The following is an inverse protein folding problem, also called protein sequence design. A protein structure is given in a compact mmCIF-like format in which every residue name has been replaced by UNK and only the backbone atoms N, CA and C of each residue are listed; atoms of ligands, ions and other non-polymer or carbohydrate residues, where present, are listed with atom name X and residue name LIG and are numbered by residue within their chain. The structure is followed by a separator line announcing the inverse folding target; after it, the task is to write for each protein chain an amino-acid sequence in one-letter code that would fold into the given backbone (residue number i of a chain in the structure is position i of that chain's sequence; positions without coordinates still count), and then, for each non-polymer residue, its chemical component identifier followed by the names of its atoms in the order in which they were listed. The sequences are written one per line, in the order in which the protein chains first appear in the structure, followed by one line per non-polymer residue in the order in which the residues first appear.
data_IF_242033930334
#
_entry.id   IF_242033930334
#
_cell.length_a   1.000
_cell.length_b   1.000
_cell.length_c   1.000
_cell.angle_alpha   90.00
_cell.angle_beta   90.00
_cell.angle_gamma   90.00
#
_symmetry.space_group_name_H-M   'P 1'
#
loop_
_entity.id
_entity.type
_entity.pdbx_description
1 polymer ?
#
# COMPACT_ATOMS: atom_id res chain seq x y z
N UNK A 1 -3.60 8.56 9.49
CA UNK A 1 -2.28 8.38 10.04
C UNK A 1 -1.01 8.39 8.75
N UNK A 2 0.20 9.15 9.24
CA UNK A 2 1.74 8.89 8.40
C UNK A 2 1.86 7.70 8.18
N UNK A 3 1.86 7.10 7.08
CA UNK A 3 2.45 5.64 7.38
C UNK A 3 3.87 5.56 7.35
N UNK A 4 4.24 5.61 8.66
CA UNK A 4 5.75 5.43 9.37
C UNK A 4 6.70 3.99 8.35
N UNK A 5 7.71 3.87 8.29
CA UNK A 5 8.42 3.34 7.27
C UNK A 5 9.08 2.31 8.33
N UNK A 6 8.01 1.53 9.01
CA UNK A 6 8.78 0.89 10.03
C UNK A 6 8.85 -0.46 9.97
N UNK A 7 8.37 -1.00 9.13
CA UNK A 7 8.57 -2.36 8.45
C UNK A 7 10.02 -2.77 7.71
N UNK A 8 10.87 -3.69 8.20
CA UNK A 8 12.11 -4.25 7.96
C UNK A 8 12.00 -4.76 6.90
N UNK A 9 12.28 -5.06 5.46
CA UNK A 9 12.50 -6.01 4.59
C UNK A 9 13.95 -6.30 4.18
N UNK A 10 14.01 -7.77 4.57
CA UNK A 10 15.48 -8.61 3.77
C UNK A 10 15.65 -9.02 2.94
N UNK A 11 16.24 -8.88 1.54
CA UNK A 11 15.93 -9.13 0.41
C UNK A 11 17.42 -9.47 0.27
N UNK A 12 17.60 -10.89 -0.79
CA UNK A 12 18.57 -12.06 -1.19
C UNK A 12 18.86 -11.54 -2.71
N UNK A 13 19.44 -11.07 -3.05
CA UNK A 13 19.35 -10.90 -4.84
C UNK A 13 21.18 -11.05 -5.44
N UNK A 14 21.20 -10.86 -6.21
CA UNK A 14 22.74 -10.44 -7.20
C UNK A 14 23.38 -9.50 -6.83
N UNK A 15 24.55 -10.04 -6.82
CA UNK A 15 25.70 -8.73 -6.49
C UNK A 15 25.45 -7.26 -7.70
N UNK A 16 24.78 -7.78 -8.94
CA UNK A 16 25.01 -7.01 -9.61
C UNK A 16 23.52 -6.04 -9.64
N UNK A 17 22.38 -6.97 -9.29
CA UNK A 17 21.01 -5.96 -8.78
C UNK A 17 21.02 -4.94 -7.50
N UNK A 18 22.54 -5.63 -6.99
CA UNK A 18 22.63 -4.92 -5.90
C UNK A 18 23.98 -3.31 -6.15
N UNK A 19 24.50 -3.50 -6.89
CA UNK A 19 25.34 -2.79 -7.40
C UNK A 19 24.61 -1.65 -8.13
N UNK A 20 23.54 -1.90 -9.30
CA UNK A 20 22.78 -0.78 -10.23
C UNK A 20 21.56 -0.75 -9.35
N UNK A 21 21.36 -0.71 -8.18
CA UNK A 21 20.17 0.12 -7.45
C UNK A 21 21.25 0.93 -6.25
N UNK A 22 22.32 0.91 -6.00
CA UNK A 22 23.03 2.04 -5.30
C UNK A 22 23.20 2.68 -6.37
N UNK A 23 23.97 3.01 -7.45
CA UNK A 23 24.05 3.63 -8.55
C UNK A 23 22.72 4.31 -9.20
N UNK A 24 21.76 3.92 -8.65
CA UNK A 24 20.46 4.53 -9.40
C UNK A 24 20.40 5.41 -8.27
N UNK A 25 20.33 5.07 -6.75
CA UNK A 25 20.01 5.52 -5.80
C UNK A 25 21.28 6.92 -5.22
N UNK A 26 22.33 6.79 -6.04
CA UNK A 26 23.48 8.12 -5.92
C UNK A 26 22.83 9.20 -6.95
N UNK A 27 22.54 8.65 -8.21
CA UNK A 27 21.91 9.83 -9.21
C UNK A 27 21.23 10.11 -8.58
N UNK A 28 20.01 10.05 -8.01
CA UNK A 28 18.81 10.80 -7.28
C UNK A 28 18.59 11.13 -6.38
N UNK A 29 19.94 11.25 -5.66
CA UNK A 29 20.16 12.04 -4.35
C UNK A 29 19.32 11.33 -2.85
N UNK A 30 19.10 9.95 -3.22
CA UNK A 30 18.22 9.35 -2.37
C UNK A 30 18.57 8.01 -1.90
N UNK A 31 18.44 7.51 -0.66
CA UNK A 31 18.85 6.30 0.41
C UNK A 31 18.38 5.09 -1.07
N UNK A 32 19.05 3.78 -0.88
CA UNK A 32 18.66 2.70 -1.32
C UNK A 32 17.08 2.29 -0.63
N UNK A 33 16.71 2.70 0.33
CA UNK A 33 15.38 2.59 0.80
C UNK A 33 14.42 2.85 0.36
N UNK A 34 14.70 4.38 0.12
CA UNK A 34 13.68 5.25 -0.55
C UNK A 34 13.66 5.05 -2.13
N UNK A 35 14.46 4.39 -2.93
CA UNK A 35 14.94 4.01 -4.22
C UNK A 35 13.72 2.60 -4.64
N UNK A 36 13.77 1.76 -3.38
CA UNK A 36 13.22 0.65 -3.68
C UNK A 36 11.44 0.57 -3.59
N UNK A 37 11.46 1.73 -2.50
CA UNK A 37 10.10 2.30 -2.25
C UNK A 37 9.56 2.67 -4.24
N UNK A 38 10.44 3.64 -4.39
CA UNK A 38 9.76 3.99 -5.72
C UNK A 38 9.54 3.23 -6.70
N UNK A 39 10.84 2.33 -6.70
CA UNK A 39 10.77 0.98 -7.89
C UNK A 39 9.52 0.48 -7.85
N UNK A 40 9.34 0.03 -6.59
CA UNK A 40 7.77 -1.02 -5.97
C UNK A 40 6.85 0.22 -6.60
N UNK A 41 6.47 1.25 -6.11
CA UNK A 41 5.32 2.22 -6.32
C UNK A 41 5.02 2.54 -7.65
N UNK A 42 6.21 2.49 -8.75
CA UNK A 42 5.90 2.49 -10.16
C UNK A 42 5.39 1.17 -10.90
N UNK A 43 6.25 -0.11 -10.32
CA UNK A 43 5.96 -1.19 -10.70
C UNK A 43 4.10 -1.17 -10.82
N UNK A 44 3.83 -1.13 -9.23
CA UNK A 44 2.22 -1.19 -8.96
C UNK A 44 1.14 -0.54 -9.47
N UNK A 45 1.86 0.97 -9.56
CA UNK A 45 0.93 1.84 -10.75
C UNK A 45 1.03 1.07 -12.38
N UNK A 46 1.93 0.80 -12.83
CA UNK A 46 1.94 0.03 -14.16
C UNK A 46 1.29 -0.96 -14.55
N UNK A 47 1.46 -1.93 -13.07
CA UNK A 47 0.53 -2.92 -13.29
C UNK A 47 -1.10 -2.95 -12.44
N UNK A 48 -1.21 -1.66 -12.51
CA UNK A 48 -2.61 -1.02 -11.43
C UNK A 48 -2.88 -2.14 -10.24
N UNK A 49 -1.98 -2.41 -9.85
CA UNK A 49 -1.59 -2.96 -8.14
C UNK A 49 -2.33 -2.39 -7.26
N UNK A 50 -3.80 -2.82 -7.01
CA UNK A 50 -4.52 -1.99 -5.74
C UNK A 50 -4.19 -2.61 -4.69
N UNK A 51 -3.57 -2.13 -3.28
CA UNK A 51 -3.47 -2.67 -2.21
C UNK A 51 -4.96 -2.79 -1.82
N UNK A 52 -5.40 -4.60 -1.67
CA UNK A 52 -6.70 -4.38 -1.21
C UNK A 52 -6.38 -4.15 0.15
N UNK A 53 -7.81 -2.92 0.24
CA UNK A 53 -7.56 -2.25 1.48
C UNK A 53 -7.61 -3.42 2.87
N UNK A 54 -6.61 -3.48 3.88
CA UNK A 54 -6.49 -4.52 4.60
C UNK A 54 -7.08 -4.09 5.95
N UNK A 55 -7.58 -2.81 6.13
CA UNK A 55 -7.61 -1.90 7.15
C UNK A 55 -9.13 -1.07 6.95
N UNK A 56 -10.16 -1.92 5.69
CA UNK A 56 -11.82 -2.03 6.54
C UNK A 56 -12.12 -2.58 7.75
N UNK A 57 -12.43 -1.76 8.68
CA UNK A 57 -13.13 -2.29 9.76
C UNK A 57 -14.30 -3.16 9.31
N UNK A 58 -14.92 -4.37 10.00
CA UNK A 58 -16.44 -4.73 9.57
C UNK A 58 -16.80 -3.99 9.45
N UNK A 59 -18.00 -3.42 8.40
CA UNK A 59 -19.16 -2.36 8.09
C UNK A 59 -20.25 -2.82 9.11
N UNK A 60 -20.71 -2.51 10.29
CA UNK A 60 -21.14 -1.98 11.19
C UNK A 60 -22.25 -1.08 11.25
N UNK A 61 -23.56 -1.94 9.99
CA UNK A 61 -24.44 -1.03 9.82
C UNK A 61 -24.80 -0.90 8.25
N UNK A 62 -25.65 -2.29 7.92
CA UNK A 62 -26.81 -2.36 7.33
C UNK A 62 -27.82 -3.29 7.60
N UNK A 63 -29.11 -3.23 8.28
CA UNK A 63 -30.23 -3.75 8.19
C UNK A 63 -30.84 -3.94 9.86
N UNK A 64 -31.80 -3.38 10.33
CA UNK A 64 -33.03 -2.45 9.30
C UNK A 64 -33.49 -1.58 10.19
N UNK A 65 -33.65 -0.40 10.24
CA UNK A 65 -34.66 0.23 10.14
C UNK A 65 -35.86 -0.02 9.69
N UNK A 66 -37.10 -1.00 10.13
CA UNK A 66 -38.58 -0.82 9.47
C UNK A 66 -39.40 -0.31 10.05
N UNK A 67 -39.25 1.15 10.65
CA UNK A 67 -40.27 1.61 11.54
C UNK A 67 -41.08 2.75 10.32
N UNK A 68 -41.69 2.34 9.84
CA UNK A 68 -43.45 3.15 9.41
C UNK A 68 -44.23 2.78 9.02
N UNK A 69 -45.69 2.38 10.07
CA UNK A 69 -47.13 3.37 9.76
C UNK A 69 -47.64 2.12 8.56
N UNK A 70 -49.11 1.83 9.92
CA UNK A 70 -50.51 2.24 9.07
C UNK A 70 -51.52 1.15 8.81
N UNK A 71 -52.39 0.35 9.41
CA UNK A 71 -53.04 0.36 9.57
C UNK A 71 -54.63 -0.07 10.55
N UNK A 72 -54.89 1.32 10.87
CA UNK A 72 -56.38 1.01 11.90
C UNK A 72 -57.43 0.35 10.72
N UNK A 73 -58.63 -0.25 11.17
CA UNK A 73 -59.17 0.87 12.66
C UNK A 73 -59.74 -0.34 14.00
#
# INVERSE_FOLDING_TARGET
MRRTKNEVLTIRTTSEVKALLRLAAERERRSVASMVEVLILDHARARSLAQADQDQPPRAGSAEHDSSAAAKP
#
